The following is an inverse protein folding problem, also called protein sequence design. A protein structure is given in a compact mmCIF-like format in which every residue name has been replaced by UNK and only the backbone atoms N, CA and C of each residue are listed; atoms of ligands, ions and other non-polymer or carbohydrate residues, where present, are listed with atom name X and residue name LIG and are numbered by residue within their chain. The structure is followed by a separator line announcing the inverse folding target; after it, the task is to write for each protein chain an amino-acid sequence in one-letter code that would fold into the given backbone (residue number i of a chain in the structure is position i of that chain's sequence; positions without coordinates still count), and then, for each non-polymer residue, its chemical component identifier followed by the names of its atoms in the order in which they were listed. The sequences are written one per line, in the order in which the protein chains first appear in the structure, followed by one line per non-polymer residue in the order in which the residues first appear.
data_IF_399052671580
#
_entry.id   IF_399052671580
#
_cell.length_a   1.000
_cell.length_b   1.000
_cell.length_c   1.000
_cell.angle_alpha   90.00
_cell.angle_beta   90.00
_cell.angle_gamma   90.00
#
_symmetry.space_group_name_H-M   'P 1'
#
loop_
_entity.id
_entity.type
_entity.pdbx_description
1 polymer ?
#
# COMPACT_ATOMS: atom_id res chain seq x y z
N UNK A 1 21.27 -10.19 -4.77
CA UNK A 1 21.49 -8.37 -5.18
C UNK A 1 20.78 -8.08 -6.68
N UNK A 2 19.37 -7.93 -6.90
CA UNK A 2 18.63 -7.22 -7.91
C UNK A 2 19.53 -5.78 -8.44
N UNK A 3 19.73 -6.00 -9.48
CA UNK A 3 20.42 -4.27 -9.45
C UNK A 3 19.56 -3.01 -9.49
N UNK A 4 19.37 -2.47 -8.07
CA UNK A 4 18.59 -1.51 -7.77
C UNK A 4 19.24 -0.07 -7.78
N UNK A 5 20.48 0.00 -8.36
CA UNK A 5 21.25 1.29 -8.41
C UNK A 5 21.04 1.61 -9.90
N UNK A 6 20.78 1.21 -10.29
CA UNK A 6 19.96 1.67 -12.06
C UNK A 6 19.10 2.76 -12.03
N UNK A 7 18.53 2.92 -11.17
CA UNK A 7 16.62 3.31 -10.81
C UNK A 7 16.72 4.69 -10.66
N UNK A 8 17.83 5.82 -10.93
CA UNK A 8 18.19 7.11 -10.52
C UNK A 8 18.00 8.05 -11.74
N UNK A 9 17.16 8.04 -12.52
CA UNK A 9 17.49 9.25 -13.83
C UNK A 9 16.76 10.05 -13.31
N UNK A 10 15.11 10.43 -12.72
CA UNK A 10 14.16 11.11 -12.33
C UNK A 10 14.00 11.85 -11.19
N UNK A 11 15.11 12.21 -10.19
CA UNK A 11 15.45 13.12 -8.89
C UNK A 11 15.70 14.30 -10.35
N UNK A 12 14.43 15.25 -10.16
CA UNK A 12 15.29 16.51 -10.94
C UNK A 12 15.98 17.60 -10.36
N UNK A 13 17.49 17.24 -10.22
CA UNK A 13 18.74 18.07 -9.91
C UNK A 13 18.31 18.85 -9.12
N UNK A 14 18.36 19.37 -7.93
CA UNK A 14 17.59 20.42 -7.02
C UNK A 14 18.20 21.65 -7.95
N UNK A 15 17.57 22.74 -8.52
CA UNK A 15 18.17 23.40 -9.42
C UNK A 15 18.58 24.76 -8.87
N UNK A 16 19.97 24.88 -8.97
CA UNK A 16 20.61 26.33 -8.77
C UNK A 16 19.84 27.50 -9.27
N UNK A 17 19.01 28.63 -8.12
CA UNK A 17 18.27 29.41 -8.72
C UNK A 17 19.77 30.24 -9.56
N UNK A 18 19.00 30.41 -10.64
CA UNK A 18 19.31 32.04 -11.73
C UNK A 18 18.48 31.69 -12.56
N UNK A 19 16.99 32.35 -12.18
CA UNK A 19 16.04 32.85 -13.49
C UNK A 19 15.61 34.07 -13.19
N UNK A 20 16.23 35.24 -13.74
CA UNK A 20 15.15 36.34 -14.02
C UNK A 20 13.68 36.39 -14.36
N UNK A 21 13.07 36.74 -14.00
CA UNK A 21 11.02 36.86 -14.76
C UNK A 21 11.32 37.62 -15.82
N UNK A 22 10.50 36.68 -17.01
CA UNK A 22 10.18 36.98 -18.00
C UNK A 22 8.44 37.41 -17.77
N UNK A 23 8.02 38.56 -18.60
CA UNK A 23 7.08 39.27 -18.67
C UNK A 23 5.57 38.49 -19.11
N UNK A 24 4.14 38.98 -18.79
CA UNK A 24 2.92 38.89 -18.79
C UNK A 24 2.32 39.21 -20.00
N UNK A 25 2.34 38.38 -20.93
CA UNK A 25 1.28 38.53 -21.98
C UNK A 25 -0.32 37.76 -21.90
N UNK A 26 -1.23 39.03 -21.70
CA UNK A 26 -2.67 38.82 -21.73
C UNK A 26 -3.37 38.69 -22.89
N UNK A 27 -4.51 37.68 -22.65
CA UNK A 27 -5.41 37.44 -23.71
C UNK A 27 -6.19 36.55 -23.67
N UNK A 28 -7.34 36.00 -22.96
CA UNK A 28 -8.23 37.29 -24.22
C UNK A 28 -9.26 35.81 -24.37
N UNK A 29 -10.00 35.62 -23.74
CA UNK A 29 -11.53 34.46 -23.91
C UNK A 29 -12.88 35.75 -23.79
N UNK A 30 -13.55 35.22 -24.95
CA UNK A 30 -15.08 35.64 -24.53
C UNK A 30 -16.07 34.41 -25.27
N UNK A 31 -17.22 34.47 -24.90
CA UNK A 31 -18.64 33.67 -25.23
C UNK A 31 -18.36 32.11 -25.34
N UNK A 32 -19.74 31.49 -25.29
CA UNK A 32 -21.22 31.95 -25.21
C UNK A 32 -22.16 30.99 -24.86
N UNK A 33 -22.92 31.46 -24.01
CA UNK A 33 -24.13 30.28 -23.65
C UNK A 33 -24.89 29.51 -24.30
N UNK A 34 -25.62 28.60 -24.16
CA UNK A 34 -26.79 28.24 -24.43
C UNK A 34 -27.31 26.60 -24.11
N UNK A 35 -28.44 25.62 -23.74
CA UNK A 35 -29.67 26.66 -23.86
C UNK A 35 -30.56 25.02 -23.13
N UNK A 36 -31.55 25.36 -22.27
CA UNK A 36 -32.11 24.43 -21.84
C UNK A 36 -32.83 23.34 -22.47
N UNK A 37 -33.60 22.51 -22.49
CA UNK A 37 -34.41 21.51 -22.70
C UNK A 37 -34.85 20.40 -21.39
N UNK A 38 -36.30 20.47 -21.35
CA UNK A 38 -36.86 20.21 -20.05
C UNK A 38 -38.36 18.72 -20.77
N UNK A 39 -38.43 17.86 -19.74
CA UNK A 39 -39.64 16.85 -19.61
C UNK A 39 -39.06 15.48 -20.13
N UNK A 40 -39.61 14.18 -19.65
CA UNK A 40 -40.33 13.50 -19.25
C UNK A 40 -40.93 12.31 -18.86
N UNK A 41 -40.99 11.99 -18.21
CA UNK A 41 -42.20 10.68 -17.53
C UNK A 41 -41.69 9.09 -18.17
N UNK A 42 -42.14 8.12 -17.01
CA UNK A 42 -42.22 6.69 -16.33
C UNK A 42 -42.30 5.66 -17.54
N UNK A 43 -41.69 4.81 -17.67
CA UNK A 43 -42.35 3.68 -17.74
C UNK A 43 -41.83 2.25 -17.53
N UNK A 44 -42.46 1.46 -16.98
CA UNK A 44 -41.98 0.20 -16.00
C UNK A 44 -41.80 -1.10 -17.48
N UNK A 45 -40.84 -2.09 -17.05
CA UNK A 45 -41.02 -3.22 -17.67
C UNK A 45 -40.06 -4.06 -18.37
N UNK A 46 -39.71 -5.40 -17.63
CA UNK A 46 -38.35 -5.73 -17.64
C UNK A 46 -38.20 -7.01 -18.90
N UNK A 47 -36.97 -7.25 -19.25
CA UNK A 47 -36.81 -7.89 -19.76
C UNK A 47 -35.42 -8.61 -20.00
N UNK A 48 -34.67 -9.67 -19.47
CA UNK A 48 -33.16 -10.12 -19.59
C UNK A 48 -32.68 -9.95 -21.20
N UNK A 49 -31.44 -9.40 -21.27
CA UNK A 49 -30.95 -8.51 -22.66
C UNK A 49 -29.41 -8.68 -23.10
N UNK A 50 -28.99 -8.87 -23.62
CA UNK A 50 -27.27 -9.03 -23.60
C UNK A 50 -26.76 -7.43 -23.63
N UNK A 51 -25.92 -7.10 -23.21
CA UNK A 51 -24.66 -6.23 -23.24
C UNK A 51 -24.26 -5.07 -24.26
N UNK A 52 -25.12 -4.89 -25.13
CA UNK A 52 -24.75 -3.50 -26.04
C UNK A 52 -24.83 -2.48 -25.29
N UNK A 53 -23.71 -1.46 -25.00
CA UNK A 53 -23.46 -0.17 -24.81
C UNK A 53 -24.35 0.69 -24.90
N UNK A 54 -25.16 1.00 -23.63
CA UNK A 54 -25.91 2.19 -23.60
C UNK A 54 -25.03 3.69 -23.83
N UNK A 55 -25.34 4.45 -24.51
CA UNK A 55 -24.55 5.73 -24.04
C UNK A 55 -24.90 6.65 -23.27
N UNK A 56 -24.10 6.45 -22.41
CA UNK A 56 -24.71 7.27 -20.70
C UNK A 56 -24.52 8.47 -20.93
N UNK A 57 -25.88 9.60 -20.66
CA UNK A 57 -25.67 10.76 -20.30
C UNK A 57 -24.08 11.56 -19.81
N UNK A 58 -23.74 12.20 -20.52
CA UNK A 58 -22.58 12.80 -19.61
C UNK A 58 -22.32 13.98 -18.67
N UNK A 59 -22.93 13.26 -17.99
CA UNK A 59 -22.41 13.91 -16.16
C UNK A 59 -21.42 13.70 -16.42
N UNK A 60 -20.20 13.98 -16.30
CA UNK A 60 -19.02 13.35 -15.74
C UNK A 60 -19.16 13.56 -13.71
N UNK A 61 -19.07 12.40 -13.56
CA UNK A 61 -19.15 12.09 -12.32
C UNK A 61 -18.16 12.58 -11.99
N UNK A 62 -17.60 12.88 -10.60
CA UNK A 62 -16.60 13.20 -9.77
C UNK A 62 -15.38 12.66 -9.82
N UNK A 63 -14.55 13.11 -10.15
CA UNK A 63 -12.89 11.66 -10.16
C UNK A 63 -12.87 11.59 -8.28
N UNK A 64 -13.12 12.46 -7.47
CA UNK A 64 -13.01 12.33 -6.48
C UNK A 64 -13.51 12.64 -5.47
N UNK A 65 -13.88 12.41 -4.00
CA UNK A 65 -15.06 12.32 -3.41
C UNK A 65 -14.15 12.52 -1.76
N UNK A 66 -14.27 13.68 -1.32
CA UNK A 66 -13.79 14.21 0.13
C UNK A 66 -13.98 13.37 1.30
N UNK A 67 -15.23 11.65 1.05
CA UNK A 67 -15.54 11.05 1.91
C UNK A 67 -14.15 9.50 1.73
N UNK A 68 -14.79 9.50 0.40
CA UNK A 68 -14.17 7.78 -0.04
C UNK A 68 -13.45 7.68 -1.15
N UNK A 69 -12.03 9.40 -1.41
CA UNK A 69 -10.98 9.26 -2.15
C UNK A 69 -12.10 9.18 -3.61
N UNK A 70 -10.70 8.09 -4.46
CA UNK A 70 -11.42 8.36 -5.37
C UNK A 70 -12.82 7.81 -5.49
N UNK A 71 -13.66 7.95 -6.46
CA UNK A 71 -14.88 7.50 -6.51
C UNK A 71 -15.04 6.28 -7.55
N UNK A 72 -13.82 5.42 -8.05
CA UNK A 72 -13.69 4.69 -8.48
C UNK A 72 -12.78 3.86 -8.55
N UNK A 73 -12.86 2.42 -8.09
CA UNK A 73 -11.39 1.75 -8.05
C UNK A 73 -10.65 2.13 -9.26
N UNK A 74 -9.14 2.31 -8.67
CA UNK A 74 -8.05 2.52 -9.89
C UNK A 74 -7.94 1.09 -10.97
N UNK A 75 -7.93 2.51 -12.36
CA UNK A 75 -7.91 1.07 -13.57
C UNK A 75 -7.11 0.46 -13.28
N UNK A 76 -7.63 -0.92 -13.83
CA UNK A 76 -6.51 -2.08 -13.64
C UNK A 76 -6.19 -2.03 -15.43
N UNK A 77 -4.98 -2.73 -15.49
CA UNK A 77 -4.06 -3.08 -16.94
C UNK A 77 -5.04 -4.12 -17.43
N UNK A 78 -5.36 -3.93 -19.24
CA UNK A 78 -6.51 -5.22 -19.87
C UNK A 78 -5.45 -4.84 -21.35
N UNK A 79 -5.95 -5.82 -22.26
CA UNK A 79 -5.90 -5.22 -23.55
C UNK A 79 -6.36 -4.16 -24.32
N UNK A 80 -7.30 -4.11 -23.91
CA UNK A 80 -7.85 -2.82 -24.19
C UNK A 80 -7.49 -1.16 -23.54
N UNK A 81 -7.30 -1.63 -22.59
CA UNK A 81 -6.35 -0.57 -21.92
C UNK A 81 -5.09 -0.72 -20.94
N UNK A 82 -3.63 -1.08 -22.02
CA UNK A 82 -2.56 -1.21 -21.12
C UNK A 82 -2.04 -0.58 -20.46
N UNK A 83 -1.34 -1.39 -19.63
CA UNK A 83 -0.24 -0.49 -18.69
C UNK A 83 0.97 -0.24 -19.31
N UNK A 84 1.27 1.06 -20.47
CA UNK A 84 2.29 1.46 -21.01
C UNK A 84 2.88 2.53 -20.36
N UNK A 85 3.03 2.54 -19.07
CA UNK A 85 4.21 3.40 -18.13
C UNK A 85 4.57 2.31 -17.08
N UNK A 86 5.25 1.05 -17.70
CA UNK A 86 5.64 -0.19 -16.57
C UNK A 86 6.47 0.42 -15.76
N UNK A 87 6.31 0.24 -14.39
CA UNK A 87 7.44 0.35 -13.65
C UNK A 87 9.09 -0.25 -13.82
N UNK A 88 9.83 0.40 -13.93
CA UNK A 88 11.67 -0.64 -14.58
C UNK A 88 11.66 -1.40 -13.81
N UNK A 89 11.38 -1.87 -12.53
CA UNK A 89 11.19 -3.54 -12.43
C UNK A 89 10.78 -4.38 -13.17
N UNK A 90 9.57 -3.91 -14.33
CA UNK A 90 9.13 -4.75 -15.36
C UNK A 90 9.99 -4.77 -16.26
N UNK A 91 11.15 -4.23 -16.26
CA UNK A 91 12.03 -4.24 -17.37
C UNK A 91 11.48 -4.04 -18.78
N UNK A 92 10.76 -2.70 -19.17
CA UNK A 92 9.53 -2.41 -19.79
C UNK A 92 8.37 -3.23 -20.70
N UNK A 93 8.21 -4.88 -19.55
CA UNK A 93 7.01 -5.15 -20.10
C UNK A 93 5.59 -4.49 -20.08
N UNK A 94 4.71 -4.44 -20.95
CA UNK A 94 3.61 -3.91 -21.06
C UNK A 94 2.39 -5.01 -20.55
N UNK A 95 1.95 -4.50 -19.62
CA UNK A 95 1.22 -5.48 -18.62
C UNK A 95 -0.38 -5.16 -19.51
N UNK A 96 -0.80 -6.54 -19.98
CA UNK A 96 -2.33 -6.59 -20.65
C UNK A 96 -3.12 -7.39 -19.93
N UNK A 97 -3.07 -7.97 -18.88
CA UNK A 97 -4.10 -8.65 -17.95
C UNK A 97 -4.40 -7.81 -16.60
N UNK A 98 -4.89 -7.68 -15.73
CA UNK A 98 -5.23 -7.53 -14.37
C UNK A 98 -4.64 -8.08 -13.49
N UNK A 99 -4.15 -9.09 -13.26
CA UNK A 99 -3.30 -10.13 -12.48
C UNK A 99 -2.62 -10.96 -13.05
N UNK A 100 -1.47 -11.25 -11.94
CA UNK A 100 -0.30 -12.50 -12.82
C UNK A 100 -0.46 -13.62 -11.24
N UNK A 101 -0.27 -14.45 -11.97
CA UNK A 101 0.17 -15.43 -10.90
C UNK A 101 1.47 -15.06 -10.51
N UNK A 102 1.82 -15.40 -9.10
CA UNK A 102 2.99 -15.02 -8.52
C UNK A 102 4.21 -16.57 -8.62
N UNK A 103 5.46 -16.04 -8.42
CA UNK A 103 6.09 -17.39 -8.08
C UNK A 103 5.78 -17.59 -6.59
N UNK A 104 5.23 -18.59 -6.26
CA UNK A 104 5.46 -18.61 -4.58
C UNK A 104 6.77 -19.53 -4.15
N UNK A 105 7.27 -19.00 -3.23
CA UNK A 105 8.55 -19.06 -2.42
C UNK A 105 8.35 -20.66 -2.26
N UNK A 106 9.52 -21.37 -1.32
CA UNK A 106 9.26 -22.46 -0.84
C UNK A 106 9.16 -22.61 0.75
N UNK A 107 8.29 -23.42 0.96
CA UNK A 107 6.99 -23.33 2.05
C UNK A 107 5.66 -22.64 1.95
N UNK A 108 5.48 -22.02 0.57
CA UNK A 108 4.11 -21.38 0.54
C UNK A 108 3.40 -22.14 -0.56
N UNK A 109 2.49 -22.49 -1.28
CA UNK A 109 1.39 -22.73 -1.68
C UNK A 109 0.43 -21.49 -2.80
N UNK A 110 0.45 -21.90 -3.85
CA UNK A 110 -0.41 -20.59 -5.22
C UNK A 110 -1.90 -21.22 -4.51
N UNK A 111 -2.78 -19.94 -3.78
CA UNK A 111 -3.82 -19.55 -3.61
C UNK A 111 -4.59 -19.10 -5.14
N UNK A 112 -5.55 -19.77 -5.09
CA UNK A 112 -6.10 -18.50 -6.01
C UNK A 112 -7.64 -18.58 -5.67
N UNK A 113 -8.83 -17.01 -6.55
CA UNK A 113 -10.05 -16.47 -5.61
C UNK A 113 -10.12 -16.06 -7.14
N UNK A 114 -11.85 -16.15 -7.42
CA UNK A 114 -12.38 -15.21 -8.63
C UNK A 114 -13.11 -14.83 -7.87
N UNK A 115 -12.66 -13.39 -8.22
CA UNK A 115 -12.87 -12.04 -7.14
C UNK A 115 -13.73 -10.85 -8.45
N UNK A 116 -15.09 -10.43 -8.28
CA UNK A 116 -15.55 -9.63 -9.06
C UNK A 116 -15.00 -9.92 -10.76
N UNK A 117 -15.18 -10.94 -11.08
CA UNK A 117 -14.98 -11.45 -12.17
C UNK A 117 -13.34 -11.59 -12.78
N UNK A 118 -12.97 -11.25 -11.62
CA UNK A 118 -11.17 -11.62 -12.14
C UNK A 118 -10.65 -12.69 -11.34
N UNK A 119 -10.04 -13.45 -11.76
CA UNK A 119 -9.13 -14.58 -10.84
C UNK A 119 -7.79 -13.79 -10.20
N UNK A 120 -7.55 -13.97 -9.05
CA UNK A 120 -6.74 -13.52 -8.08
C UNK A 120 -6.10 -13.90 -7.80
N UNK A 121 -4.26 -13.96 -6.76
CA UNK A 121 -3.61 -14.69 -6.34
C UNK A 121 -2.80 -14.55 -5.00
N UNK A 122 -2.46 -15.81 -4.50
CA UNK A 122 -1.80 -15.74 -2.90
C UNK A 122 -0.91 -16.55 -3.19
N UNK A 123 -0.19 -16.46 -2.19
CA UNK A 123 1.43 -17.42 -1.72
C UNK A 123 1.02 -17.61 -0.24
N UNK A 124 0.54 -18.59 0.09
CA UNK A 124 0.10 -19.19 1.68
C UNK A 124 0.89 -20.14 2.29
N UNK A 125 1.53 -20.46 3.35
CA UNK A 125 1.78 -21.60 4.07
C UNK A 125 0.96 -21.50 5.54
N UNK A 126 0.60 -22.98 5.45
CA UNK A 126 0.04 -23.26 6.64
C UNK A 126 0.82 -23.99 7.94
N UNK A 127 0.86 -23.72 8.88
CA UNK A 127 2.18 -23.89 9.96
C UNK A 127 1.93 -25.14 10.32
N UNK A 128 2.44 -26.48 10.80
CA UNK A 128 2.68 -27.55 11.81
C UNK A 128 1.49 -27.50 12.17
N UNK A 129 0.31 -28.28 12.82
CA UNK A 129 -0.30 -28.76 13.57
C UNK A 129 -1.39 -28.05 13.51
N UNK A 130 -1.76 -27.01 12.56
CA UNK A 130 -3.09 -26.39 12.42
C UNK A 130 -4.20 -27.32 12.32
N UNK A 131 -5.25 -27.51 13.08
CA UNK A 131 -7.04 -28.33 13.08
C UNK A 131 -7.45 -27.22 13.33
N UNK A 132 -9.20 -28.20 13.50
CA UNK A 132 -10.02 -27.75 13.66
C UNK A 132 -10.12 -27.26 15.56
N UNK A 133 -9.39 -28.46 15.83
CA UNK A 133 -9.23 -28.36 17.59
C UNK A 133 -7.91 -27.68 17.95
N UNK A 134 -6.87 -27.25 17.19
CA UNK A 134 -5.91 -26.57 17.43
C UNK A 134 -5.88 -25.00 16.55
N UNK A 135 -6.54 -24.25 16.67
CA UNK A 135 -6.64 -23.35 15.16
C UNK A 135 -5.31 -22.33 15.65
N UNK A 136 -4.89 -21.69 14.87
CA UNK A 136 -3.56 -21.08 14.94
C UNK A 136 -3.83 -19.33 13.94
N UNK A 137 -3.25 -18.87 14.52
CA UNK A 137 -3.68 -17.20 14.10
C UNK A 137 -3.13 -17.09 12.29
N UNK A 138 -4.01 -15.81 11.66
CA UNK A 138 -3.76 -15.73 9.96
C UNK A 138 -2.89 -14.44 10.32
N UNK A 139 -2.01 -14.30 9.59
CA UNK A 139 -1.55 -12.75 8.56
C UNK A 139 -1.49 -12.98 7.29
N UNK A 140 -2.40 -11.93 6.87
CA UNK A 140 -2.32 -11.35 5.66
C UNK A 140 -1.11 -10.51 5.05
N UNK A 141 -0.06 -10.37 4.22
CA UNK A 141 0.72 -9.38 3.97
C UNK A 141 1.00 -9.25 2.86
N UNK A 142 1.20 -7.54 2.80
CA UNK A 142 1.18 -6.91 1.53
C UNK A 142 2.25 -6.37 0.87
N UNK A 143 2.65 -6.72 -0.24
CA UNK A 143 3.85 -6.65 -0.69
C UNK A 143 3.96 -5.19 -1.31
N UNK A 144 5.68 -4.59 -1.28
CA UNK A 144 5.79 -2.92 -1.68
C UNK A 144 5.69 -3.03 -3.12
N UNK A 145 5.18 -2.00 -3.48
CA UNK A 145 4.61 -1.46 -4.72
C UNK A 145 5.50 -2.03 -6.13
N UNK A 146 4.97 -2.39 -7.25
CA UNK A 146 5.70 -2.85 -8.29
C UNK A 146 6.03 -4.40 -8.44
N UNK A 147 6.69 -4.86 -7.35
CA UNK A 147 6.45 -6.21 -7.01
C UNK A 147 5.43 -7.25 -7.12
N UNK A 148 5.30 -8.40 -6.82
CA UNK A 148 4.99 -9.54 -6.62
C UNK A 148 4.81 -9.95 -5.14
N UNK A 149 3.98 -11.26 -5.06
CA UNK A 149 3.58 -12.08 -3.17
C UNK A 149 4.97 -12.66 -3.41
N UNK A 150 5.78 -12.60 -4.14
CA UNK A 150 6.98 -13.60 -3.72
C UNK A 150 7.87 -13.15 -3.40
N UNK A 151 8.06 -11.41 -3.24
CA UNK A 151 9.00 -10.76 -2.32
C UNK A 151 8.60 -10.95 -0.97
N UNK A 152 7.58 -11.89 -0.08
CA UNK A 152 7.18 -12.12 1.05
C UNK A 152 8.91 -12.95 1.34
N UNK A 153 9.82 -13.43 0.15
CA UNK A 153 11.51 -14.34 0.40
C UNK A 153 12.17 -13.10 0.48
N UNK A 154 11.69 -11.88 0.69
CA UNK A 154 12.96 -11.04 1.54
C UNK A 154 12.38 -10.86 2.60
N UNK A 155 11.95 -11.16 3.75
CA UNK A 155 11.33 -11.45 4.76
C UNK A 155 11.68 -12.70 5.72
N UNK A 156 11.72 -13.02 6.61
CA UNK A 156 11.67 -13.83 7.35
C UNK A 156 10.56 -14.40 8.00
N UNK A 157 9.33 -13.59 7.67
CA UNK A 157 8.33 -14.26 7.87
C UNK A 157 7.50 -15.65 7.30
N UNK A 158 7.91 -16.32 6.33
CA UNK A 158 8.02 -18.03 5.82
C UNK A 158 8.91 -19.04 6.89
N UNK A 159 9.97 -18.60 7.31
CA UNK A 159 10.62 -19.34 8.24
C UNK A 159 9.97 -19.15 9.58
N UNK A 160 9.45 -18.32 10.07
CA UNK A 160 9.08 -17.57 11.77
C UNK A 160 7.60 -18.34 11.42
N UNK A 161 6.54 -18.34 10.10
CA UNK A 161 5.66 -19.20 10.24
C UNK A 161 5.17 -20.12 10.83
N UNK A 162 6.20 -21.45 11.26
CA UNK A 162 6.15 -22.61 11.05
C UNK A 162 6.01 -22.57 12.66
N UNK A 163 7.03 -21.92 13.32
CA UNK A 163 7.35 -22.28 14.84
C UNK A 163 6.94 -20.69 15.76
N UNK A 164 6.38 -19.34 15.57
CA UNK A 164 6.46 -18.08 16.19
C UNK A 164 5.03 -18.11 17.09
N UNK A 165 5.27 -18.39 18.39
CA UNK A 165 4.20 -18.17 19.24
C UNK A 165 3.36 -16.64 18.80
N UNK A 166 2.05 -16.59 18.22
CA UNK A 166 1.51 -15.76 17.73
C UNK A 166 0.18 -15.72 19.08
N UNK A 167 -0.14 -16.54 20.08
CA UNK A 167 -1.17 -16.92 20.16
C UNK A 167 -0.93 -16.41 21.78
N UNK A 168 0.59 -16.52 22.26
CA UNK A 168 1.06 -16.45 23.80
C UNK A 168 0.76 -18.28 24.30
N UNK A 169 0.05 -19.41 23.62
CA UNK A 169 0.51 -20.01 23.96
C UNK A 169 1.44 -21.33 23.28
N UNK A 170 2.95 -21.41 24.30
CA UNK A 170 3.86 -21.99 23.27
C UNK A 170 3.40 -23.59 22.90
N UNK A 171 1.84 -24.36 23.37
CA UNK A 171 1.91 -25.21 22.60
C UNK A 171 0.84 -25.32 21.25
N UNK A 172 0.58 -24.12 20.84
CA UNK A 172 0.18 -23.42 19.42
C UNK A 172 1.25 -22.55 18.82
N UNK A 173 2.40 -23.31 18.28
CA UNK A 173 3.30 -22.56 17.85
C UNK A 173 2.48 -22.05 16.40
N UNK A 174 3.37 -20.90 15.93
CA UNK A 174 3.08 -20.54 13.98
C UNK A 174 1.59 -19.92 14.06
N UNK A 175 1.73 -19.17 12.87
CA UNK A 175 0.84 -18.84 12.25
C UNK A 175 0.35 -19.24 10.10
N UNK A 176 -0.59 -18.79 10.15
CA UNK A 176 -0.81 -19.25 8.66
C UNK A 176 -0.11 -18.02 7.64
N UNK A 177 -0.08 -17.75 7.24
CA UNK A 177 0.48 -16.65 6.13
C UNK A 177 0.46 -17.02 5.00
N UNK A 178 -0.53 -15.98 4.75
CA UNK A 178 -0.64 -15.46 3.12
C UNK A 178 -0.15 -14.10 2.64
N UNK A 179 0.93 -14.10 1.58
CA UNK A 179 1.25 -13.56 1.09
C UNK A 179 0.27 -13.21 -0.38
N UNK A 180 -0.73 -11.76 -0.51
CA UNK A 180 -1.56 -11.55 -1.27
C UNK A 180 -0.61 -10.62 -2.54
N UNK A 181 -1.55 -11.37 -3.96
CA UNK A 181 -0.70 -10.37 -5.07
C UNK A 181 -1.50 -9.66 -5.24
N UNK A 182 -0.95 -8.09 -5.55
CA UNK A 182 -1.30 -6.73 -6.51
C UNK A 182 -1.99 -6.91 -7.69
N UNK A 183 -2.54 -6.89 -8.02
CA UNK A 183 -3.66 -6.40 -9.55
C UNK A 183 -2.59 -5.52 -10.02
N UNK A 184 -2.24 -5.93 -11.39
CA UNK A 184 -1.74 -4.66 -12.05
C UNK A 184 -2.65 -3.67 -12.29
N UNK A 185 -1.90 -2.46 -12.21
CA UNK A 185 -2.84 -0.92 -11.73
C UNK A 185 -2.39 -0.07 -12.65
N UNK A 186 -3.04 1.05 -13.04
CA UNK A 186 -2.38 2.65 -13.37
C UNK A 186 -2.18 3.32 -12.04
N UNK A 187 -1.07 3.12 -11.45
CA UNK A 187 -1.05 3.78 -9.97
C UNK A 187 -0.46 5.01 -10.14
N UNK A 188 -1.63 5.89 -9.00
CA UNK A 188 -1.18 7.51 -9.56
C UNK A 188 -0.19 8.15 -8.67
N UNK A 189 1.23 7.52 -8.71
CA UNK A 189 2.27 8.55 -8.17
C UNK A 189 2.69 9.66 -9.10
N UNK A 190 3.30 10.84 -8.71
CA UNK A 190 4.26 11.69 -9.43
C UNK A 190 5.52 10.87 -10.20
N UNK A 191 6.10 9.56 -9.42
CA UNK A 191 6.39 8.63 -11.19
C UNK A 191 5.50 7.79 -10.99
N UNK A 192 5.11 7.96 -12.18
CA UNK A 192 3.46 7.05 -12.53
C UNK A 192 4.34 5.63 -12.71
N UNK A 193 3.94 4.57 -12.07
CA UNK A 193 4.57 3.39 -12.06
C UNK A 193 3.44 2.30 -12.22
N UNK A 194 2.94 1.69 -13.29
CA UNK A 194 1.94 0.68 -13.73
C UNK A 194 2.93 -0.16 -13.21
N UNK A 195 2.24 -0.97 -12.43
CA UNK A 195 2.64 -2.55 -11.67
C UNK A 195 1.70 -3.21 -11.15
N UNK A 196 2.27 -3.77 -10.40
CA UNK A 196 1.24 -5.03 -9.36
C UNK A 196 1.63 -3.84 -7.99
N UNK A 197 0.22 -3.46 -8.09
CA UNK A 197 -0.02 -2.61 -6.78
C UNK A 197 -1.14 -2.84 -5.80
N UNK A 198 -1.62 -2.46 -4.54
CA UNK A 198 -2.51 -2.78 -3.97
C UNK A 198 -3.28 -1.20 -3.86
N UNK A 199 -5.03 -1.25 -4.51
CA UNK A 199 -5.29 0.41 -4.41
C UNK A 199 -5.78 0.83 -3.01
N UNK A 200 -4.83 1.24 -2.22
CA UNK A 200 -5.38 2.46 -1.40
C UNK A 200 -5.90 3.49 -1.59
N UNK A 201 -6.39 3.93 -3.08
CA UNK A 201 -7.11 5.23 -3.23
C UNK A 201 -8.71 5.19 -3.36
N UNK A 202 -9.41 4.12 -3.41
CA UNK A 202 -10.48 3.50 -3.39
C UNK A 202 -11.01 3.49 -2.06
N UNK A 203 -11.76 4.59 -1.25
CA UNK A 203 -11.54 4.40 0.32
C UNK A 203 -13.13 4.02 0.58
N UNK A 204 -14.05 3.47 -0.11
CA UNK A 204 -14.97 3.47 0.54
C UNK A 204 -15.83 2.29 1.83
N UNK A 205 -15.33 3.60 3.50
CA UNK A 205 -15.41 2.66 4.23
C UNK A 205 -16.92 2.30 4.57
N UNK A 206 -17.94 2.31 4.21
CA UNK A 206 -19.36 2.42 4.16
C UNK A 206 -19.86 0.86 3.36
N UNK A 207 -19.00 1.00 2.11
CA UNK A 207 -19.16 -0.40 1.39
C UNK A 207 -17.70 -0.82 1.23
N UNK A 208 -16.89 -1.39 1.95
CA UNK A 208 -15.26 -1.74 1.56
C UNK A 208 -14.87 -2.37 0.73
N UNK A 209 -15.88 -3.76 0.63
CA UNK A 209 -15.74 -4.42 -0.68
C UNK A 209 -15.64 -3.83 -2.18
N UNK A 210 -16.50 -2.47 -1.89
CA UNK A 210 -16.32 -1.71 -3.49
C UNK A 210 -14.88 -1.59 -3.66
N UNK A 211 -14.27 -1.88 -3.24
CA UNK A 211 -12.31 -1.95 -3.09
C UNK A 211 -12.29 -3.10 -3.79
N UNK A 212 -11.91 -3.73 -5.06
CA UNK A 212 -11.33 -5.13 -5.38
C UNK A 212 -10.38 -5.75 -4.44
N UNK A 213 -8.81 -5.26 -4.23
CA UNK A 213 -8.74 -5.65 -3.01
C UNK A 213 -8.48 -5.75 -1.53
N UNK A 214 -9.58 -5.19 -1.33
CA UNK A 214 -10.37 -5.23 -0.04
C UNK A 214 -11.29 -6.85 -0.02
N UNK A 215 -11.85 -6.76 -1.54
CA UNK A 215 -12.77 -7.51 -1.63
C UNK A 215 -12.39 -9.08 -1.82
N UNK A 216 -10.93 -9.02 -2.06
CA UNK A 216 -10.18 -10.63 -2.25
C UNK A 216 -9.58 -11.07 -1.09
N UNK A 217 -8.99 -9.55 -0.28
CA UNK A 217 -8.75 -9.79 0.92
C UNK A 217 -9.74 -10.63 1.63
N UNK A 218 -10.95 -10.04 1.81
CA UNK A 218 -12.13 -10.87 2.55
C UNK A 218 -12.21 -12.22 2.01
N UNK A 219 -12.44 -12.14 0.39
CA UNK A 219 -12.81 -14.42 0.40
C UNK A 219 -11.37 -14.82 0.62
N UNK A 220 -9.94 -14.70 0.56
CA UNK A 220 -9.47 -15.15 0.98
C UNK A 220 -9.18 -15.38 2.82
N UNK A 221 -9.70 -14.76 3.55
CA UNK A 221 -9.98 -14.73 4.69
C UNK A 221 -10.76 -15.43 5.04
N UNK A 222 -12.20 -15.32 4.58
CA UNK A 222 -13.70 -16.08 4.67
C UNK A 222 -13.25 -17.54 4.28
N UNK A 223 -12.71 -17.77 3.20
CA UNK A 223 -11.98 -18.91 2.78
C UNK A 223 -11.32 -19.97 3.85
N UNK A 224 -10.54 -19.10 4.14
CA UNK A 224 -9.25 -20.05 5.03
C UNK A 224 -9.68 -20.17 6.58
N UNK A 225 -10.70 -19.23 6.96
CA UNK A 225 -11.73 -19.62 8.23
C UNK A 225 -12.40 -20.58 8.04
N UNK A 226 -12.85 -20.39 6.80
CA UNK A 226 -14.28 -21.79 6.43
C UNK A 226 -13.36 -23.12 6.34
N UNK A 227 -12.37 -23.05 6.07
CA UNK A 227 -11.49 -24.59 6.35
C UNK A 227 -11.24 -24.82 7.92
N UNK A 228 -11.46 -24.18 9.06
CA UNK A 228 -11.75 -24.46 10.21
C UNK A 228 -10.61 -24.35 11.30
N UNK A 229 -9.29 -23.89 10.45
CA UNK A 229 -7.70 -24.01 11.05
C UNK A 229 -7.43 -22.57 11.52
N UNK A 230 -7.85 -21.86 11.44
CA UNK A 230 -7.67 -20.27 11.84
C UNK A 230 -8.38 -19.86 12.85
N UNK A 231 -7.78 -19.23 13.67
CA UNK A 231 -8.30 -18.74 15.55
C UNK A 231 -8.94 -17.74 14.83
N UNK A 232 -9.67 -17.06 14.83
CA UNK A 232 -10.91 -16.11 14.15
C UNK A 232 -10.67 -14.37 15.16
N UNK A 233 -10.03 -15.02 16.35
CA UNK A 233 -9.98 -13.70 17.09
C UNK A 233 -8.58 -12.85 16.50
N UNK A 234 -7.25 -13.76 15.60
CA UNK A 234 -6.27 -13.21 15.67
C UNK A 234 -6.00 -13.49 14.44
N UNK A 235 -7.00 -12.81 13.50
CA UNK A 235 -6.83 -12.19 11.99
C UNK A 235 -6.16 -10.98 11.93
N UNK A 236 -4.35 -10.92 11.48
CA UNK A 236 -3.67 -9.88 11.31
C UNK A 236 -3.58 -9.36 9.91
N UNK A 237 -2.71 -7.74 9.58
CA UNK A 237 -2.42 -7.71 8.78
C UNK A 237 -0.61 -7.02 8.83
N UNK A 238 -0.22 -7.40 7.84
CA UNK A 238 1.35 -6.76 7.31
C UNK A 238 1.30 -6.08 6.77
N UNK A 239 2.23 -5.13 6.23
CA UNK A 239 2.48 -4.66 4.66
C UNK A 239 4.08 -4.20 4.65
N UNK A 240 4.17 -3.63 3.81
CA UNK A 240 5.63 -2.91 3.03
C UNK A 240 5.28 -1.89 2.61
N UNK A 241 5.93 -0.67 2.56
CA UNK A 241 5.29 0.02 1.45
C UNK A 241 3.95 0.38 0.83
N UNK A 242 3.94 0.56 -0.29
CA UNK A 242 1.86 0.11 -1.36
C UNK A 242 1.44 -0.84 -0.52
N UNK A 243 1.96 -1.55 0.18
CA UNK A 243 1.25 -2.91 0.98
C UNK A 243 0.85 -2.52 2.27
N UNK A 244 1.89 -1.76 3.04
CA UNK A 244 1.60 -0.89 3.68
C UNK A 244 0.84 0.03 4.37
N UNK A 245 0.48 0.69 3.33
CA UNK A 245 -0.78 1.60 3.17
C UNK A 245 -1.83 0.87 3.19
N UNK A 246 -2.03 0.13 1.99
CA UNK A 246 -2.93 -0.71 1.97
C UNK A 246 -3.21 -2.19 2.99
N UNK A 247 -2.39 -2.16 4.29
CA UNK A 247 -2.82 -3.19 5.26
C UNK A 247 -3.23 -2.18 6.27
N UNK A 248 -2.53 -0.89 6.32
CA UNK A 248 -3.46 0.10 7.23
C UNK A 248 -4.91 0.17 6.61
N UNK A 249 -5.21 0.56 5.50
CA UNK A 249 -6.61 0.75 5.01
C UNK A 249 -7.64 -0.43 5.42
N UNK A 250 -7.03 -1.75 5.25
CA UNK A 250 -7.63 -2.91 5.14
C UNK A 250 -7.93 -3.54 7.11
N UNK A 251 -7.14 -2.95 7.51
CA UNK A 251 -7.04 -3.05 9.13
C UNK A 251 -8.10 -2.45 9.67
N UNK A 252 -8.32 -1.28 9.47
CA UNK A 252 -9.64 -0.07 9.46
C UNK A 252 -10.69 -0.05 9.03
N UNK A 253 -10.94 -0.85 7.78
CA UNK A 253 -12.03 -0.88 7.49
C UNK A 253 -12.87 -2.38 7.75
N UNK A 254 -11.67 -3.02 8.46
CA UNK A 254 -12.11 -4.46 9.02
C UNK A 254 -12.19 -4.77 10.42
N UNK A 255 -11.67 -4.31 10.69
CA UNK A 255 -11.45 -4.16 12.42
C UNK A 255 -12.80 -4.20 13.28
N UNK A 256 -13.58 -2.84 12.50
CA UNK A 256 -15.19 -2.62 13.27
C UNK A 256 -16.13 -3.15 12.18
N UNK A 257 -15.69 -3.63 10.90
CA UNK A 257 -16.40 -4.02 10.09
C UNK A 257 -16.75 -5.55 9.56
N UNK A 258 -17.24 -6.59 10.20
CA UNK A 258 -16.68 -7.53 9.23
C UNK A 258 -16.80 -8.03 7.87
N UNK A 259 -16.10 -8.65 7.23
CA UNK A 259 -16.20 -9.18 6.39
C UNK A 259 -17.59 -9.92 6.04
N UNK A 260 -17.95 -10.05 4.56
CA UNK A 260 -18.91 -11.20 4.02
C UNK A 260 -19.50 -12.55 4.73
N UNK A 261 -18.25 -12.97 5.14
CA UNK A 261 -18.14 -14.19 6.08
C UNK A 261 -18.00 -13.69 7.80
N UNK A 262 -18.44 -12.98 7.70
CA UNK A 262 -18.21 -12.66 9.43
C UNK A 262 -16.70 -12.24 10.30
N UNK A 263 -15.89 -12.35 9.40
CA UNK A 263 -14.56 -11.86 10.06
C UNK A 263 -13.94 -11.02 10.12
N UNK A 264 -13.42 -10.55 11.19
CA UNK A 264 -13.04 -9.24 11.52
C UNK A 264 -11.28 -8.95 11.86
N UNK A 265 -10.09 -8.43 11.44
CA UNK A 265 -9.40 -7.79 11.24
C UNK A 265 -8.63 -7.29 12.43
N UNK A 266 -8.01 -8.32 13.12
CA UNK A 266 -7.48 -7.65 15.14
C UNK A 266 -6.47 -6.88 14.62
N UNK A 267 -5.34 -6.64 14.33
CA UNK A 267 -4.41 -5.67 14.30
C UNK A 267 -3.59 -5.91 13.18
N UNK A 268 -2.71 -4.45 13.03
CA UNK A 268 -1.52 -4.22 12.16
C UNK A 268 -0.33 -4.34 12.30
N UNK A 269 0.94 -4.50 11.75
CA UNK A 269 2.37 -4.45 11.81
C UNK A 269 2.61 -3.63 10.08
N UNK A 270 3.05 -2.68 10.23
CA UNK A 270 3.43 -2.16 8.56
C UNK A 270 4.65 -1.52 9.01
N UNK A 271 5.10 -1.53 7.46
CA UNK A 271 6.51 -1.06 7.35
C UNK A 271 6.58 0.14 6.09
N UNK A 272 6.97 1.04 6.50
CA UNK A 272 8.12 2.30 5.63
C UNK A 272 6.49 2.72 4.52
N UNK A 273 5.74 3.07 5.62
CA UNK A 273 4.65 3.28 4.92
C UNK A 273 3.85 5.27 5.92
N UNK A 274 2.69 5.39 5.32
CA UNK A 274 2.44 7.18 6.16
C UNK A 274 0.88 6.64 5.90
N UNK A 275 0.21 7.99 5.49
CA UNK A 275 -1.00 8.22 5.41
C UNK A 275 -1.74 7.17 4.06
N UNK A 276 -2.65 6.48 4.34
CA UNK A 276 -3.51 5.81 3.34
C UNK A 276 -5.03 6.76 3.12
N UNK A 277 -5.16 8.13 3.67
CA UNK A 277 -6.07 9.23 3.17
C UNK A 277 -5.88 10.28 2.67
N UNK A 278 -4.53 10.38 2.42
CA UNK A 278 -4.26 12.01 1.91
C UNK A 278 -4.33 12.14 0.86
N UNK A 279 -4.23 13.24 -0.30
CA UNK A 279 -4.60 13.45 -1.83
C UNK A 279 -3.16 12.67 -3.10
N UNK A 280 -3.84 12.54 -3.85
CA UNK A 280 -2.76 11.86 -4.97
C UNK A 280 -2.67 13.35 -6.07
N UNK A 281 -1.17 13.33 -6.61
CA UNK A 281 -0.76 13.73 -7.91
C UNK A 281 -0.97 13.72 -9.04
N UNK A 282 -1.63 12.29 -9.24
CA UNK A 282 -1.57 11.82 -10.73
C UNK A 282 -3.40 11.61 -10.76
N UNK A 283 -3.91 11.58 -11.94
CA UNK A 283 -5.03 10.60 -12.07
C UNK A 283 -4.47 10.06 -13.51
N UNK A 284 -5.13 8.82 -12.67
CA UNK A 284 -5.41 7.33 -13.33
C UNK A 284 -5.65 7.12 -14.37
N UNK A 285 -6.86 7.89 -14.56
CA UNK A 285 -7.92 7.77 -15.24
C UNK A 285 -7.46 8.28 -16.84
N UNK A 286 -7.48 9.63 -16.61
CA UNK A 286 -6.98 10.41 -18.09
C UNK A 286 -5.45 10.64 -17.85
N UNK A 287 -4.57 9.71 -16.98
CA UNK A 287 -2.98 9.67 -17.67
C UNK A 287 -2.08 10.79 -17.67
N UNK A 288 -2.73 11.88 -16.53
CA UNK A 288 -2.11 13.64 -16.33
C UNK A 288 -1.95 13.67 -15.19
N UNK A 289 -0.91 14.89 -14.84
CA UNK A 289 -1.05 15.17 -13.84
C UNK A 289 -1.84 15.89 -13.23
N UNK A 290 -1.98 15.68 -12.11
CA UNK A 290 -3.14 16.69 -11.05
C UNK A 290 -2.34 17.71 -10.47
N UNK A 291 -3.26 19.15 -10.16
CA UNK A 291 -2.58 20.18 -9.14
C UNK A 291 -3.50 19.46 -8.21
N UNK A 292 -2.12 19.51 -7.04
CA UNK A 292 -2.62 19.28 -5.68
C UNK A 292 -3.69 20.05 -5.16
N UNK A 293 -5.10 20.06 -4.89
CA UNK A 293 -6.14 20.90 -4.64
C UNK A 293 -6.75 20.14 -3.27
N UNK A 294 -6.52 19.13 -2.51
CA UNK A 294 -7.00 18.33 -1.55
C UNK A 294 -8.68 17.13 -2.14
N UNK A 295 -8.62 17.50 -3.50
CA UNK A 295 -9.82 16.78 -3.75
C UNK A 295 -9.96 15.26 -3.32
N UNK A 296 -9.09 14.11 -3.49
CA UNK A 296 -9.00 12.97 -3.51
C UNK A 296 -8.34 12.99 -1.63
N UNK A 297 -7.86 13.58 -0.81
CA UNK A 297 -7.93 13.72 0.38
C UNK A 297 -9.25 13.13 1.11
N UNK A 298 -9.19 12.73 2.09
CA UNK A 298 -10.68 12.25 2.80
C UNK A 298 -10.17 13.63 4.21
N UNK A 299 -11.86 14.40 4.29
CA UNK A 299 -11.48 15.32 5.10
C UNK A 299 -11.88 15.21 6.64
N UNK A 300 -12.42 13.79 6.79
CA UNK A 300 -12.54 13.32 8.39
C UNK A 300 -12.06 11.95 7.81
N UNK A 301 -10.60 11.42 8.99
CA UNK A 301 -10.31 10.29 9.34
C UNK A 301 -11.52 9.63 10.10
N UNK A 302 -11.25 7.84 9.68
CA UNK A 302 -11.72 7.20 10.52
C UNK A 302 -11.80 7.01 11.99
N UNK A 303 -12.54 7.12 12.59
CA UNK A 303 -12.46 7.02 14.20
C UNK A 303 -12.69 5.15 14.85
N UNK A 304 -11.73 4.82 14.53
CA UNK A 304 -11.61 2.94 14.74
C UNK A 304 -10.61 2.64 15.73
N UNK A 305 -10.76 2.29 16.65
CA UNK A 305 -9.29 1.90 17.41
C UNK A 305 -8.86 0.76 17.31
N UNK A 306 -8.46 0.07 15.73
CA UNK A 306 -8.09 -0.69 15.57
C UNK A 306 -6.50 -0.45 16.09
N UNK A 307 -5.38 -1.93 16.81
CA UNK A 307 -4.36 -1.55 16.79
C UNK A 307 -3.10 -1.50 15.46
N UNK A 308 -2.15 -0.61 15.47
CA UNK A 308 -1.33 -0.63 14.45
C UNK A 308 -0.22 -0.25 14.94
N UNK A 309 0.72 -1.12 14.83
CA UNK A 309 2.43 -0.92 14.49
C UNK A 309 2.68 -0.10 13.50
N UNK A 310 3.34 0.90 13.08
CA UNK A 310 4.13 1.67 11.91
C UNK A 310 5.72 1.50 12.62
N UNK A 311 6.44 0.71 11.78
CA UNK A 311 7.96 0.93 11.76
C UNK A 311 8.61 1.58 10.60
N UNK A 312 9.31 2.30 10.92
CA UNK A 312 9.88 3.23 9.85
C UNK A 312 11.04 3.54 9.83
N UNK A 313 12.39 3.93 9.27
CA UNK A 313 13.40 4.36 9.55
C UNK A 313 13.51 5.71 9.07
N UNK A 314 14.10 6.50 9.84
CA UNK A 314 14.99 7.79 9.92
C UNK A 314 15.97 7.99 8.16
N UNK A 315 15.28 8.50 7.22
CA UNK A 315 16.20 8.76 5.86
C UNK A 315 15.28 7.54 5.27
N UNK A 316 14.13 7.59 5.05
CA UNK A 316 13.34 6.65 3.92
C UNK A 316 12.82 7.80 2.82
N UNK A 317 13.95 8.01 1.77
CA UNK A 317 13.22 8.90 0.80
C UNK A 317 12.53 8.96 -0.01
N UNK A 318 11.17 7.53 -0.09
CA UNK A 318 10.07 7.65 -0.74
C UNK A 318 8.92 7.80 -0.08
N UNK A 319 9.32 7.22 1.37
CA UNK A 319 7.90 7.87 2.60
C UNK A 319 8.64 8.47 3.90
N UNK A 320 8.95 9.40 3.51
CA UNK A 320 9.33 10.76 4.39
C UNK A 320 9.12 10.15 6.26
N UNK A 321 10.08 10.43 6.77
CA UNK A 321 9.83 10.77 8.24
C UNK A 321 8.70 11.85 9.14
N UNK A 322 9.93 12.77 8.09
CA UNK A 322 9.12 14.48 8.78
C UNK A 322 8.94 15.11 7.44
N UNK A 323 8.16 16.28 7.73
CA UNK A 323 7.94 17.65 6.52
C UNK A 323 9.22 17.92 5.97
N UNK A 324 9.99 17.98 6.40
CA UNK A 324 11.56 18.91 6.51
C UNK A 324 11.87 17.63 4.85
N UNK A 325 12.17 15.74 5.34
CA UNK A 325 12.20 15.31 4.59
C UNK A 325 11.53 15.52 3.34
N UNK A 326 10.54 15.14 3.76
CA UNK A 326 9.48 15.32 2.71
C UNK A 326 9.23 16.46 1.52
N UNK A 327 9.53 17.98 1.80
CA UNK A 327 10.10 18.68 1.32
C UNK A 327 11.40 18.60 0.21
N UNK A 328 12.13 17.46 0.79
CA UNK A 328 13.60 17.60 0.68
C UNK A 328 13.84 16.54 -0.76
N UNK A 329 12.69 15.65 -0.41
CA UNK A 329 13.10 14.29 -1.36
C UNK A 329 11.67 14.96 -2.49
N UNK A 330 10.96 15.86 -2.25
CA UNK A 330 9.36 16.09 -3.10
C UNK A 330 9.27 14.98 -2.80
N UNK A 331 8.76 14.29 -1.61
CA UNK A 331 7.06 13.38 -1.84
C UNK A 331 6.60 13.63 -1.99
N UNK A 332 5.05 12.39 -2.18
CA UNK A 332 4.11 12.99 -2.67
C UNK A 332 3.21 13.31 -0.88
N UNK A 333 1.67 13.95 -1.19
CA UNK A 333 1.10 13.82 -0.81
C UNK A 333 0.99 12.64 0.78
N UNK A 334 0.50 12.78 1.82
CA UNK A 334 0.67 11.10 2.41
C UNK A 334 1.69 10.75 2.42
N UNK A 335 2.68 10.96 2.08
CA UNK A 335 3.99 10.35 2.24
C UNK A 335 4.72 10.94 3.64
N UNK A 336 4.60 11.30 4.53
CA UNK A 336 5.17 11.71 5.41
C UNK A 336 4.64 11.04 6.65
N UNK A 337 5.49 10.49 7.85
CA UNK A 337 5.07 9.34 8.65
C UNK A 337 4.73 9.69 9.63
N UNK A 338 5.59 10.81 10.38
CA UNK A 338 5.21 11.20 11.99
C UNK A 338 3.88 12.54 12.05
N UNK A 339 3.50 13.14 10.96
CA UNK A 339 2.44 13.49 10.89
C UNK A 339 1.03 12.88 11.00
N UNK A 340 0.97 11.61 9.96
CA UNK A 340 0.23 10.79 9.48
C UNK A 340 0.07 9.92 10.91
N UNK A 341 1.00 9.53 12.14
CA UNK A 341 1.12 9.26 13.28
C UNK A 341 0.41 9.77 14.36
N UNK A 342 0.16 11.14 14.27
CA UNK A 342 -0.41 12.00 15.09
C UNK A 342 -1.67 12.35 14.97
N UNK A 343 -2.29 12.31 13.17
CA UNK A 343 -3.35 12.63 12.74
C UNK A 343 -4.35 11.52 13.08
N UNK A 344 -3.47 9.98 12.93
CA UNK A 344 -4.45 8.78 13.41
C UNK A 344 -4.59 8.95 14.71
N UNK A 345 -3.97 8.72 15.76
CA UNK A 345 -4.46 9.28 17.24
C UNK A 345 -5.08 9.97 17.11
N UNK A 346 -4.91 11.42 17.02
CA UNK A 346 -6.26 12.14 16.70
C UNK A 346 -7.52 11.95 16.46
N UNK A 347 -7.84 11.01 15.52
CA UNK A 347 -8.97 10.23 14.90
C UNK A 347 -9.39 9.16 15.41
N UNK A 348 -8.48 8.89 16.46
CA UNK A 348 -9.20 7.22 17.75
C UNK A 348 -8.58 6.16 16.92
N UNK A 349 -7.71 6.57 15.96
CA UNK A 349 -6.79 5.13 15.24
C UNK A 349 -5.73 4.65 16.94
N UNK A 350 -5.49 3.77 17.23
CA UNK A 350 -4.45 3.25 18.09
C UNK A 350 -3.10 3.03 17.68
N UNK A 351 -2.83 3.94 16.84
CA UNK A 351 -1.37 3.53 16.11
C UNK A 351 -0.16 3.96 17.12
N UNK A 352 1.06 3.34 17.32
CA UNK A 352 1.92 2.83 17.68
C UNK A 352 3.44 2.82 16.70
N UNK A 353 4.24 3.31 17.09
CA UNK A 353 5.63 3.44 16.07
C UNK A 353 6.94 2.96 16.78
N UNK A 354 7.76 2.36 15.58
CA UNK A 354 9.11 1.92 16.12
C UNK A 354 9.90 2.25 15.06
N UNK A 355 10.47 3.79 15.26
CA UNK A 355 11.85 4.35 14.42
C UNK A 355 12.91 3.81 14.81
N UNK A 356 13.10 3.72 13.42
CA UNK A 356 14.11 2.78 13.24
C UNK A 356 15.77 3.82 12.69
N UNK A 357 17.01 3.68 12.99
CA UNK A 357 18.07 4.41 12.91
C UNK A 357 18.24 4.27 11.59
N UNK A 358 18.60 5.27 10.57
CA UNK A 358 19.20 5.55 9.04
C UNK A 358 20.41 5.34 8.94
N UNK A 359 20.77 4.14 9.74
CA UNK A 359 22.42 3.77 8.73
C UNK A 359 22.49 2.27 8.99
N UNK A 360 21.16 1.25 9.29
CA UNK A 360 21.20 -0.24 9.46
C UNK A 360 21.38 -0.95 7.85
N UNK A 361 21.25 0.29 7.08
CA UNK A 361 21.29 -0.84 5.66
C UNK A 361 22.99 -1.31 4.78
N UNK A 362 23.71 -1.25 5.86
CA UNK A 362 24.75 -2.22 5.63
C UNK A 362 26.45 -1.87 6.26
N UNK A 363 26.93 -2.45 6.95
CA UNK A 363 28.18 -2.18 7.14
C UNK A 363 29.13 -2.03 6.54
N UNK A 364 28.74 -2.71 5.25
CA UNK A 364 29.80 -3.13 3.86
C UNK A 364 29.93 -1.45 3.27
N UNK A 365 28.53 -0.36 3.15
CA UNK A 365 28.62 0.77 2.36
C UNK A 365 29.22 1.68 3.24
N UNK A 366 28.96 1.47 4.38
CA UNK A 366 30.09 2.22 5.41
C UNK A 366 31.51 2.92 5.69
N UNK A 367 31.97 2.45 4.40
CA UNK A 367 33.67 2.18 4.44
C UNK A 367 33.98 4.10 4.20
N UNK A 368 33.37 5.42 4.16
CA UNK A 368 33.73 6.18 3.94
C UNK A 368 32.83 7.23 4.31
N UNK A 369 31.80 7.17 5.00
CA UNK A 369 31.07 8.00 5.83
C UNK A 369 31.02 8.31 6.77
N UNK A 370 31.23 9.78 7.88
CA UNK A 370 31.00 9.67 9.23
C UNK A 370 30.10 9.23 9.91
N UNK A 371 29.98 8.50 10.69
CA UNK A 371 29.16 7.76 11.54
C UNK A 371 28.29 8.54 12.88
N UNK A 372 27.53 10.23 12.58
CA UNK A 372 27.23 10.54 13.29
C UNK A 372 25.82 11.36 13.06
N UNK A 373 24.78 11.32 12.87
CA UNK A 373 23.14 11.73 13.10
C UNK A 373 22.32 10.82 13.15
N UNK A 374 21.56 10.79 14.38
CA UNK A 374 20.13 10.15 14.59
C UNK A 374 19.06 11.02 13.73
N UNK A 375 19.60 11.86 12.71
CA UNK A 375 18.53 12.35 12.88
C UNK A 375 19.13 12.78 11.05
N UNK A 376 18.12 12.62 9.68
CA UNK A 376 18.33 12.71 8.93
C UNK A 376 17.95 14.71 8.74
N UNK A 377 19.13 15.15 8.36
CA UNK A 377 19.42 16.78 8.60
C UNK A 377 19.08 17.14 7.13
N UNK A 378 18.16 18.28 7.20
CA UNK A 378 17.67 19.12 5.85
C UNK A 378 19.06 19.08 5.22
N UNK A 379 20.32 19.65 5.73
CA UNK A 379 22.21 19.19 4.91
C UNK A 379 21.92 18.28 4.35
N UNK A 380 21.65 16.90 4.58
CA UNK A 380 21.92 15.69 3.97
C UNK A 380 21.06 15.77 2.69
N UNK A 381 20.18 16.43 2.64
CA UNK A 381 19.34 16.40 1.18
C UNK A 381 19.90 16.73 -0.06
N UNK A 382 21.16 17.75 0.24
CA UNK A 382 22.38 18.01 -0.65
C UNK A 382 23.37 17.49 -0.62
N UNK A 383 23.75 16.76 -0.12
CA UNK A 383 25.09 15.66 -0.51
C UNK A 383 25.03 14.71 -1.69
N UNK A 384 25.31 14.48 -2.30
CA UNK A 384 25.74 13.78 -3.61
C UNK A 384 24.37 12.72 -3.72
N UNK A 385 24.98 12.38 -5.05
CA UNK A 385 23.67 11.38 -5.55
C UNK A 385 23.96 10.03 -4.59
N UNK A 386 24.85 9.85 -4.51
CA UNK A 386 25.57 8.80 -3.63
C UNK A 386 23.94 8.72 -1.84
N UNK A 387 23.88 9.83 -1.22
CA UNK A 387 22.96 9.83 -0.47
C UNK A 387 21.24 9.57 -0.69
N UNK A 388 21.47 10.42 -2.06
CA UNK A 388 20.01 9.65 -2.36
C UNK A 388 19.57 8.29 -2.54
N UNK A 389 20.38 7.39 -2.59
CA UNK A 389 20.61 6.10 -3.30
C UNK A 389 20.24 5.15 -1.89
N UNK A 390 21.04 6.19 -0.50
CA UNK A 390 20.96 4.86 0.33
C UNK A 390 19.91 5.18 1.31
N UNK A 391 19.50 6.55 1.08
CA UNK A 391 18.13 6.98 1.84
C UNK A 391 16.84 6.42 0.92
N UNK A 392 16.93 5.73 -0.37
CA UNK A 392 16.13 5.00 -1.41
C UNK A 392 16.13 3.62 -0.50
N UNK A 393 17.84 3.13 -0.27
CA UNK A 393 17.93 1.57 0.67
C UNK A 393 17.16 1.10 1.58
N UNK A 394 17.03 2.81 2.42
CA UNK A 394 16.19 2.46 3.88
C UNK A 394 14.57 1.86 3.31
N UNK A 395 13.72 2.13 2.61
CA UNK A 395 13.18 1.98 2.08
C UNK A 395 12.73 0.36 1.48
N UNK A 396 14.11 0.16 0.95
CA UNK A 396 13.67 -0.96 0.04
C UNK A 396 14.42 -2.43 0.85
N UNK A 397 14.81 -1.89 1.93
CA UNK A 397 15.21 -3.00 3.22
C UNK A 397 14.28 -3.20 3.94
N UNK A 398 13.13 -4.78 4.20
CA UNK A 398 12.72 -4.87 5.05
C UNK A 398 13.65 -5.25 6.41
N UNK A 399 12.90 -5.05 7.80
CA UNK A 399 13.69 -5.13 8.42
C UNK A 399 14.25 -5.98 9.44
N UNK A 400 14.26 -7.22 8.49
CA UNK A 400 14.58 -8.54 8.96
C UNK A 400 16.48 -8.19 9.02
N UNK A 401 16.49 -9.30 9.98
CA UNK A 401 17.62 -9.64 10.63
C UNK A 401 18.85 -9.95 9.50
N UNK A 402 18.34 -10.21 8.33
CA UNK A 402 19.28 -10.97 7.35
C UNK A 402 20.03 -10.00 6.41
N UNK A 403 19.08 -8.87 5.96
CA UNK A 403 19.37 -8.03 5.42
C UNK A 403 20.15 -6.74 5.59
N UNK A 404 19.80 -6.65 7.35
CA UNK A 404 20.20 -5.86 8.17
C UNK A 404 21.81 -6.11 9.11
N UNK A 405 23.09 -6.78 7.68
CA UNK A 405 24.00 -7.40 8.16
C UNK A 405 25.24 -6.57 8.61
N UNK A 406 24.96 -5.11 8.39
CA UNK A 406 25.76 -4.00 9.32
C UNK A 406 25.50 -4.14 10.83
N UNK A 407 26.06 -3.21 11.20
CA UNK A 407 26.37 -2.43 12.68
C UNK A 407 25.40 -2.86 14.35
N UNK A 408 24.26 -3.69 13.66
CA UNK A 408 23.07 -4.05 14.49
C UNK A 408 22.98 -5.42 14.81
N UNK A 409 22.52 -5.75 13.56
CA UNK A 409 22.14 -7.32 13.14
C UNK A 409 20.95 -7.60 13.90
N UNK A 410 19.80 -6.02 13.86
CA UNK A 410 18.71 -6.80 14.51
C UNK A 410 17.18 -7.17 13.60
N UNK A 411 17.17 -8.05 13.73
CA UNK A 411 15.84 -8.64 13.68
C UNK A 411 14.48 -7.90 14.43
N UNK A 412 13.65 -7.08 13.28
CA UNK A 412 12.76 -5.90 13.76
C UNK A 412 11.45 -7.04 13.46
N UNK A 413 11.30 -8.04 13.10
CA UNK A 413 10.29 -8.47 13.03
C UNK A 413 9.36 -9.15 14.29
N UNK A 414 10.05 -10.05 15.21
CA UNK A 414 9.74 -10.19 16.69
C UNK A 414 8.78 -9.05 17.32
N UNK A 415 9.77 -8.15 17.30
CA UNK A 415 8.62 -6.45 17.77
C UNK A 415 7.60 -6.24 16.98
N UNK A 416 7.14 -6.73 15.91
CA UNK A 416 6.18 -6.81 14.88
C UNK A 416 5.03 -7.65 14.85
N UNK A 417 5.74 -8.79 15.12
CA UNK A 417 4.88 -9.90 15.55
C UNK A 417 4.52 -10.13 17.20
N UNK A 418 5.25 -9.67 17.83
CA UNK A 418 5.20 -9.33 19.67
C UNK A 418 3.84 -8.43 19.38
N UNK A 419 4.10 -7.36 18.90
CA UNK A 419 2.33 -6.17 18.63
C UNK A 419 1.58 -6.55 18.17
N UNK A 420 1.19 -7.55 17.28
CA UNK A 420 -0.21 -8.64 16.66
C UNK A 420 -0.62 -9.28 17.92
N UNK A 421 0.47 -10.16 18.34
CA UNK A 421 0.20 -10.59 19.49
C UNK A 421 -0.63 -10.33 20.85
N UNK A 422 0.33 -9.33 20.80
CA UNK A 422 -0.89 -8.32 22.58
C UNK A 422 -2.32 -8.14 21.99
N UNK A 423 -2.70 -8.14 20.45
CA UNK A 423 -3.94 -7.47 20.20
C UNK A 423 -4.66 -8.23 19.65
N UNK A 424 -4.67 -9.62 19.99
CA UNK A 424 -6.37 -10.13 19.84
C UNK A 424 -7.89 -9.07 19.51
N UNK A 425 -8.76 -9.69 18.66
CA UNK A 425 -10.32 -9.29 19.53
C UNK A 425 -10.31 -9.54 20.78
N UNK A 426 -11.57 -9.38 20.97
CA UNK A 426 -12.27 -9.77 22.31
C UNK A 426 -12.98 -11.16 22.25
#
# INVERSE_FOLDING_TARGET
MRTWCLLLLLIPACGSDDATPASVGTGGIAGAAGLAGSGGSAGIGGAAGSGGAAGVDGGTTALCSKVIGFTQPLPQCSPETPCDRPADELNGQVLTSPSTPPSCPAGTTLMQQDVLGVTRYACAAEPPGASVTSKRPLILWFHPGGDGADTISETGLVSKSAAYDLTGDSSRPGFHLVAVQGRNLRFPTQAPRDGRHHDFYHRDLSSPSSNPDIAFADALVDSLVAGGTVDEKRIYVMGWSNGGFFAQLYAIARHDTATPGGQRVAAGAVFATASPFDDVRWDPFANVPRTPDGACRVDALPSVAVPILLVYRTCDAAVAATPEQASCFDTEPGYVTEPWIDAAKAAGISMTSLRLGGREAGATLDVEGPASSSTCTSTECTLPISYGCYCLVNHLIWPDGAYNKGSSNIDHEPAMLDSLRKNPLP
#
